data_IF_280284114426
#
_entry.id   IF_280284114426
#
_cell.length_a   1.000
_cell.length_b   1.000
_cell.length_c   1.000
_cell.angle_alpha   90.00
_cell.angle_beta   90.00
_cell.angle_gamma   90.00
#
_symmetry.space_group_name_H-M   'P 1'
#
loop_
_entity.id
_entity.type
_entity.pdbx_description
1 polymer ?
#
# COMPACT_ATOMS: atom_id res chain seq x y z
N UNK A 1 58.44 45.46 48.14
CA UNK A 1 58.02 46.17 46.82
C UNK A 1 57.87 45.59 45.44
N UNK A 2 58.89 44.25 45.33
CA UNK A 2 58.62 43.86 44.03
C UNK A 2 57.47 42.58 43.69
N UNK A 3 57.30 42.18 44.86
CA UNK A 3 56.25 40.79 45.11
C UNK A 3 54.65 41.01 44.56
N UNK A 4 54.45 42.66 44.98
CA UNK A 4 52.95 42.98 44.51
C UNK A 4 52.88 43.62 43.03
N UNK A 5 53.71 44.21 42.19
CA UNK A 5 53.63 44.23 40.82
C UNK A 5 53.30 42.96 40.20
N UNK A 6 54.35 42.31 40.49
CA UNK A 6 54.22 40.38 39.84
C UNK A 6 53.15 40.61 39.82
N UNK A 7 51.86 40.23 40.71
CA UNK A 7 50.39 39.90 41.00
C UNK A 7 49.64 40.51 39.88
N UNK A 8 49.94 41.69 39.84
CA UNK A 8 48.55 42.57 39.13
C UNK A 8 48.81 42.26 37.62
N UNK A 9 50.27 41.87 36.65
CA UNK A 9 50.43 41.51 35.38
C UNK A 9 49.87 40.38 35.18
N UNK A 10 50.07 38.96 36.41
CA UNK A 10 49.46 38.11 35.82
C UNK A 10 47.76 37.64 35.97
N UNK A 11 46.80 38.99 36.23
CA UNK A 11 45.90 38.75 36.38
C UNK A 11 45.36 39.34 35.10
N UNK A 12 45.84 40.73 34.85
CA UNK A 12 45.65 41.39 33.26
C UNK A 12 45.62 40.48 32.14
N UNK A 13 46.38 39.41 32.20
CA UNK A 13 47.09 38.77 30.91
C UNK A 13 45.93 37.40 31.04
N UNK A 14 45.63 36.77 32.37
CA UNK A 14 44.35 36.00 32.37
C UNK A 14 42.91 36.40 31.90
N UNK A 15 42.76 37.82 32.75
CA UNK A 15 41.54 37.96 32.60
C UNK A 15 41.22 38.26 31.02
N UNK A 16 41.95 39.10 30.62
CA UNK A 16 41.99 39.59 28.89
C UNK A 16 41.84 38.51 28.50
N UNK A 17 42.58 37.21 28.10
CA UNK A 17 42.23 35.96 27.29
C UNK A 17 41.05 35.01 27.57
N UNK A 18 40.38 35.18 29.04
CA UNK A 18 38.86 34.95 28.89
C UNK A 18 37.55 35.48 28.14
N UNK A 19 37.95 37.29 28.28
CA UNK A 19 37.14 38.06 27.53
C UNK A 19 37.18 38.09 25.85
N UNK A 20 38.18 37.44 25.45
CA UNK A 20 37.88 37.11 24.06
C UNK A 20 37.97 35.80 23.80
N UNK A 21 37.84 34.94 24.45
CA UNK A 21 37.69 33.65 24.57
C UNK A 21 36.04 33.42 24.52
N UNK A 22 35.25 34.06 25.46
CA UNK A 22 33.88 33.88 24.98
C UNK A 22 33.02 34.92 23.61
N UNK A 23 33.72 35.94 23.19
CA UNK A 23 33.40 36.81 22.52
C UNK A 23 33.38 35.50 21.45
N UNK A 24 34.38 35.39 20.75
CA UNK A 24 34.58 34.00 19.38
C UNK A 24 34.01 33.24 19.71
N UNK A 25 33.64 32.43 20.33
CA UNK A 25 32.65 31.16 21.25
C UNK A 25 31.73 31.58 21.16
N UNK A 26 31.11 32.69 21.67
CA UNK A 26 29.66 33.13 21.42
C UNK A 26 29.13 33.12 20.11
N UNK A 27 30.49 33.55 18.77
CA UNK A 27 29.66 33.64 17.48
C UNK A 27 29.67 32.22 16.67
N UNK A 28 30.99 31.47 16.93
CA UNK A 28 30.88 30.46 16.33
C UNK A 28 29.42 29.40 16.96
N UNK A 29 29.27 29.65 18.01
CA UNK A 29 28.46 28.62 18.87
C UNK A 29 26.94 29.27 18.23
N UNK A 30 26.98 30.47 18.05
CA UNK A 30 25.65 31.32 17.46
C UNK A 30 25.21 30.47 16.28
N UNK A 31 26.55 30.85 15.06
CA UNK A 31 26.60 30.57 13.70
C UNK A 31 26.10 28.55 13.54
N UNK A 32 26.50 28.35 14.54
CA UNK A 32 26.58 26.62 14.06
C UNK A 32 24.93 26.29 15.01
N UNK A 33 24.33 27.05 15.96
CA UNK A 33 22.94 26.79 16.36
C UNK A 33 21.74 27.34 14.67
N UNK A 34 22.48 28.24 14.13
CA UNK A 34 21.46 28.54 12.99
C UNK A 34 21.62 27.79 11.89
N UNK A 35 22.98 26.65 11.50
CA UNK A 35 22.68 25.95 11.02
C UNK A 35 21.79 24.33 11.03
N UNK A 36 22.39 24.51 11.98
CA UNK A 36 21.56 23.07 13.25
C UNK A 36 20.04 23.36 12.75
N UNK A 37 19.74 24.58 12.81
CA UNK A 37 18.15 24.91 12.98
C UNK A 37 17.70 25.38 11.67
N UNK A 38 18.42 25.29 10.29
CA UNK A 38 18.28 25.59 9.01
C UNK A 38 18.47 23.56 8.86
N UNK A 39 19.16 23.21 8.90
CA UNK A 39 19.21 21.74 8.40
C UNK A 39 18.24 20.51 9.32
N UNK A 40 17.84 21.40 10.40
CA UNK A 40 16.46 20.54 10.84
C UNK A 40 15.17 21.05 9.93
N UNK A 41 14.97 21.83 9.76
CA UNK A 41 13.78 23.04 9.04
C UNK A 41 14.18 21.86 7.49
N UNK A 42 14.94 21.81 6.71
CA UNK A 42 15.10 21.21 5.58
C UNK A 42 14.78 19.49 5.97
N UNK A 43 15.53 19.11 6.88
CA UNK A 43 15.23 17.41 7.30
C UNK A 43 13.64 17.73 7.36
N UNK A 44 12.81 18.54 8.22
CA UNK A 44 11.76 17.97 8.29
C UNK A 44 10.58 18.34 6.84
N UNK A 45 11.18 19.42 6.45
CA UNK A 45 10.54 19.32 5.02
C UNK A 45 10.95 18.50 4.29
N UNK A 46 11.57 17.80 3.79
CA UNK A 46 12.07 16.57 2.98
C UNK A 46 11.41 15.14 3.61
N UNK A 47 10.96 15.16 5.07
CA UNK A 47 10.35 14.33 5.61
C UNK A 47 8.90 14.13 5.56
N UNK A 48 8.38 16.17 5.32
CA UNK A 48 6.79 15.73 5.41
C UNK A 48 6.43 15.67 3.46
N UNK A 49 7.52 16.21 2.89
CA UNK A 49 7.18 15.90 1.37
C UNK A 49 7.27 14.25 1.18
N UNK A 50 7.88 13.49 2.08
CA UNK A 50 7.99 12.33 1.47
C UNK A 50 6.62 11.31 2.07
N UNK A 51 5.96 11.94 3.17
CA UNK A 51 5.27 11.60 3.68
C UNK A 51 3.47 11.99 2.67
N UNK A 52 4.15 13.37 2.44
CA UNK A 52 2.46 13.72 1.26
C UNK A 52 2.92 12.93 0.11
N UNK A 53 3.91 12.47 -0.28
CA UNK A 53 3.81 11.60 -2.12
C UNK A 53 3.50 10.09 -1.53
N UNK A 54 3.79 9.72 -0.42
CA UNK A 54 3.17 8.32 0.08
C UNK A 54 1.60 8.24 -0.02
N UNK A 55 1.20 9.32 0.94
CA UNK A 55 -0.30 9.74 1.19
C UNK A 55 -1.01 9.89 -0.32
N UNK A 56 -0.58 10.82 -0.81
CA UNK A 56 -1.09 11.54 -2.11
C UNK A 56 -1.05 9.82 -3.08
N UNK A 57 -0.24 8.94 -3.45
CA UNK A 57 -0.08 7.83 -4.22
C UNK A 57 -1.00 6.58 -3.48
N UNK A 58 -1.59 6.79 -1.88
CA UNK A 58 -1.68 5.73 -1.24
C UNK A 58 -3.57 5.89 -1.48
N UNK A 59 -3.91 7.60 -1.90
CA UNK A 59 -5.24 7.78 -1.99
C UNK A 59 -5.41 7.35 -3.79
N UNK A 60 -4.43 7.69 -4.60
CA UNK A 60 -4.62 6.91 -6.01
C UNK A 60 -5.29 5.92 -6.09
N UNK A 61 -4.41 4.78 -5.42
CA UNK A 61 -4.22 3.71 -5.61
C UNK A 61 -6.24 2.94 -4.94
N UNK A 62 -6.33 3.56 -3.78
CA UNK A 62 -7.41 3.29 -3.03
C UNK A 62 -8.47 3.78 -3.97
N UNK A 63 -8.88 5.00 -4.53
CA UNK A 63 -9.61 5.12 -5.46
C UNK A 63 -9.66 4.11 -6.95
N UNK A 64 -8.20 3.53 -7.34
CA UNK A 64 -8.78 2.69 -8.36
C UNK A 64 -9.00 1.46 -7.96
N UNK A 65 -8.89 0.79 -6.71
CA UNK A 65 -9.28 -0.57 -6.02
C UNK A 65 -10.74 -0.01 -6.15
N UNK A 66 -11.27 1.09 -5.21
CA UNK A 66 -12.76 1.41 -5.19
C UNK A 66 -13.59 0.97 -6.69
N UNK A 67 -13.16 2.02 -7.75
CA UNK A 67 -13.62 1.64 -9.28
C UNK A 67 -13.60 0.27 -9.64
N UNK A 68 -12.52 -0.23 -9.58
CA UNK A 68 -12.19 -1.88 -10.08
C UNK A 68 -13.15 -2.44 -9.46
N UNK A 69 -13.25 -2.37 -7.45
CA UNK A 69 -14.65 -3.24 -7.00
C UNK A 69 -15.94 -3.20 -7.76
N UNK A 70 -16.65 -1.84 -7.92
CA UNK A 70 -17.62 -1.53 -8.17
C UNK A 70 -17.97 -2.07 -9.70
N UNK A 71 -17.15 -2.34 -10.90
CA UNK A 71 -16.92 -3.06 -11.64
C UNK A 71 -17.19 -4.60 -11.63
N UNK A 72 -16.38 -5.52 -11.18
CA UNK A 72 -16.53 -6.23 -10.30
C UNK A 72 -17.98 -6.62 -10.20
N UNK A 73 -18.75 -5.39 -9.02
CA UNK A 73 -19.51 -5.96 -8.41
C UNK A 73 -21.05 -6.36 -9.75
N UNK A 74 -20.47 -4.85 -10.77
CA UNK A 74 -21.51 -4.63 -11.90
C UNK A 74 -21.59 -6.16 -12.78
N UNK A 75 -20.79 -6.55 -13.26
CA UNK A 75 -20.58 -7.80 -14.22
C UNK A 75 -20.73 -8.86 -13.21
N UNK A 76 -20.47 -8.88 -12.02
CA UNK A 76 -21.42 -10.28 -11.00
C UNK A 76 -22.55 -10.06 -10.94
N UNK A 77 -23.19 -8.99 -11.13
CA UNK A 77 -24.34 -8.90 -11.03
C UNK A 77 -25.34 -9.28 -12.38
N UNK A 78 -24.54 -8.88 -13.63
CA UNK A 78 -24.93 -9.17 -14.91
C UNK A 78 -25.09 -10.45 -15.14
N UNK A 79 -23.60 -11.03 -14.58
CA UNK A 79 -23.51 -12.67 -14.95
C UNK A 79 -24.69 -13.89 -14.29
N UNK A 80 -24.99 -12.99 -12.58
CA UNK A 80 -25.82 -13.57 -12.26
C UNK A 80 -27.24 -14.01 -12.30
N UNK A 81 -27.65 -12.41 -12.87
CA UNK A 81 -29.08 -12.91 -13.76
C UNK A 81 -29.04 -13.41 -14.91
N UNK A 82 -27.80 -13.38 -15.95
CA UNK A 82 -27.27 -15.02 -17.02
C UNK A 82 -27.51 -15.79 -16.44
N UNK A 83 -26.65 -16.22 -15.36
CA UNK A 83 -26.98 -17.87 -15.04
C UNK A 83 -28.56 -17.90 -14.33
N UNK A 84 -29.39 -18.01 -13.79
CA UNK A 84 -30.77 -17.37 -13.57
C UNK A 84 -31.44 -17.76 -14.64
N UNK A 85 -31.28 -17.41 -15.92
CA UNK A 85 -31.90 -17.75 -17.39
C UNK A 85 -31.34 -18.67 -18.11
N UNK A 86 -29.96 -19.38 -17.65
CA UNK A 86 -29.52 -20.43 -18.07
C UNK A 86 -29.28 -21.67 -17.38
N UNK A 87 -30.14 -21.41 -15.89
CA UNK A 87 -29.88 -23.06 -14.59
C UNK A 87 -31.36 -23.08 -14.69
N UNK A 88 -31.72 -24.40 -14.57
CA UNK A 88 -32.83 -24.85 -14.37
C UNK A 88 -32.98 -25.92 -13.45
N UNK A 89 -32.01 -25.82 -11.95
CA UNK A 89 -32.26 -26.69 -11.22
C UNK A 89 -31.86 -28.19 -11.11
N UNK A 90 -31.22 -28.32 -12.05
CA UNK A 90 -30.40 -29.40 -12.60
C UNK A 90 -29.56 -29.85 -11.87
N UNK A 91 -29.27 -31.51 -11.23
CA UNK A 91 -27.96 -31.93 -11.19
C UNK A 91 -26.53 -31.59 -11.43
N UNK A 92 -26.22 -30.94 -12.99
CA UNK A 92 -25.59 -30.41 -13.53
C UNK A 92 -25.81 -29.43 -14.28
N UNK A 93 -24.59 -28.50 -14.30
CA UNK A 93 -24.23 -27.08 -15.18
C UNK A 93 -24.74 -27.84 -16.78
N UNK A 94 -25.21 -27.07 -17.36
CA UNK A 94 -24.98 -26.67 -19.07
C UNK A 94 -24.17 -26.02 -19.36
N UNK A 95 -24.05 -26.26 -20.99
CA UNK A 95 -22.95 -25.66 -21.60
C UNK A 95 -23.34 -24.23 -21.70
N UNK A 96 -24.54 -23.70 -21.37
CA UNK A 96 -24.99 -22.21 -21.62
C UNK A 96 -24.71 -21.76 -20.56
N UNK A 97 -25.03 -22.62 -19.10
CA UNK A 97 -24.37 -21.52 -17.74
C UNK A 97 -22.76 -21.89 -17.64
N UNK A 98 -22.10 -22.75 -18.41
CA UNK A 98 -20.89 -23.07 -18.10
C UNK A 98 -19.84 -21.54 -19.24
N UNK A 99 -21.00 -21.31 -19.88
CA UNK A 99 -20.32 -20.21 -21.21
C UNK A 99 -20.28 -18.82 -20.22
N UNK A 100 -21.53 -18.55 -19.51
CA UNK A 100 -21.73 -17.45 -18.60
C UNK A 100 -20.45 -17.31 -17.37
N UNK A 101 -20.55 -18.44 -16.88
CA UNK A 101 -18.99 -18.69 -15.92
C UNK A 101 -17.89 -18.26 -16.63
N UNK A 102 -17.27 -18.96 -17.80
CA UNK A 102 -15.84 -18.57 -18.66
C UNK A 102 -15.60 -17.47 -19.08
N UNK A 103 -16.92 -16.71 -19.47
CA UNK A 103 -16.97 -15.16 -19.14
C UNK A 103 -16.84 -14.03 -18.12
N UNK A 104 -16.88 -14.85 -16.60
CA UNK A 104 -17.00 -14.33 -15.38
C UNK A 104 -15.29 -13.74 -14.91
N UNK A 105 -16.00 -12.96 -14.17
CA UNK A 105 -14.47 -12.32 -12.95
C UNK A 105 -14.12 -13.13 -12.70
N UNK A 106 -12.72 -13.34 -12.66
CA UNK A 106 -11.65 -14.53 -11.82
C UNK A 106 -12.61 -16.10 -12.09
N UNK A 107 -12.70 -16.27 -13.16
CA UNK A 107 -13.32 -17.64 -13.59
C UNK A 107 -12.35 -17.85 -15.22
N UNK A 108 -11.97 -19.07 -15.33
CA UNK A 108 -12.02 -19.58 -16.30
C UNK A 108 -12.23 -21.00 -16.68
N UNK A 109 -13.18 -21.51 -17.60
CA UNK A 109 -13.50 -22.93 -17.00
C UNK A 109 -12.99 -23.93 -18.44
N UNK A 110 -11.89 -23.41 -18.75
CA UNK A 110 -11.03 -23.95 -20.00
C UNK A 110 -10.79 -25.65 -19.55
N UNK A 111 -10.79 -26.21 -20.19
CA UNK A 111 -9.98 -27.82 -19.98
C UNK A 111 -10.29 -28.50 -18.97
N UNK A 112 -11.86 -28.64 -19.03
CA UNK A 112 -12.16 -29.93 -18.22
C UNK A 112 -12.64 -30.99 -18.49
N UNK A 113 -12.05 -31.81 -17.64
CA UNK A 113 -11.79 -33.07 -17.73
C UNK A 113 -12.57 -34.04 -18.41
N UNK A 114 -12.83 -35.15 -19.15
CA UNK A 114 -13.76 -36.03 -19.13
C UNK A 114 -14.50 -36.22 -18.71
N UNK A 115 -15.85 -36.34 -18.50
CA UNK A 115 -16.93 -36.57 -17.61
C UNK A 115 -16.59 -38.26 -17.42
N UNK A 116 -16.48 -38.09 -16.45
CA UNK A 116 -16.15 -40.16 -15.40
C UNK A 116 -17.87 -40.17 -14.83
N UNK A 117 -18.85 -40.83 -15.68
CA UNK A 117 -19.72 -40.81 -14.96
C UNK A 117 -19.87 -41.62 -13.29
N UNK A 118 -20.71 -41.34 -12.63
CA UNK A 118 -21.21 -42.40 -11.58
C UNK A 118 -22.59 -42.23 -11.08
N UNK A 119 -23.26 -43.08 -10.88
CA UNK A 119 -24.64 -43.04 -10.44
C UNK A 119 -24.59 -42.40 -9.02
N UNK A 120 -25.05 -41.53 -8.52
CA UNK A 120 -25.22 -40.55 -7.54
C UNK A 120 -26.46 -41.24 -6.43
N UNK A 121 -25.92 -41.18 -5.22
CA UNK A 121 -26.96 -41.85 -4.48
C UNK A 121 -27.98 -41.45 -4.38
N UNK A 122 -28.85 -42.54 -4.29
CA UNK A 122 -30.62 -42.11 -4.67
C UNK A 122 -31.42 -40.73 -2.92
N UNK A 123 -30.56 -41.21 -1.86
CA UNK A 123 -30.76 -40.28 -1.04
C UNK A 123 -29.94 -38.93 -0.59
N UNK A 124 -29.20 -38.75 -1.64
CA UNK A 124 -27.97 -37.51 -1.25
C UNK A 124 -28.65 -36.24 -1.42
N UNK A 125 -28.83 -35.52 -0.87
CA UNK A 125 -28.75 -34.02 -0.81
C UNK A 125 -28.10 -33.40 -2.41
N UNK A 126 -28.49 -33.20 -3.31
CA UNK A 126 -27.61 -32.96 -5.16
C UNK A 126 -27.69 -31.27 -4.84
N UNK A 127 -26.81 -30.70 -4.91
CA UNK A 127 -26.27 -29.38 -5.21
C UNK A 127 -26.93 -29.03 -6.71
N UNK A 128 -27.74 -28.46 -7.10
CA UNK A 128 -28.09 -28.10 -8.28
C UNK A 128 -27.42 -26.88 -9.30
N UNK A 129 -27.80 -26.94 -10.49
CA UNK A 129 -26.89 -26.48 -11.09
C UNK A 129 -27.05 -24.75 -11.16
N UNK A 130 -27.65 -24.02 -10.22
CA UNK A 130 -28.15 -22.57 -9.83
C UNK A 130 -27.26 -22.76 -9.26
N UNK A 131 -27.21 -23.70 -7.95
CA UNK A 131 -26.33 -23.33 -6.77
C UNK A 131 -25.14 -23.30 -7.32
N UNK A 132 -24.63 -24.42 -7.90
CA UNK A 132 -23.04 -24.99 -7.85
C UNK A 132 -22.58 -23.00 -8.98
N UNK A 133 -23.79 -22.52 -10.05
CA UNK A 133 -23.19 -21.68 -10.88
C UNK A 133 -23.17 -20.27 -9.79
N UNK A 134 -23.90 -20.17 -8.77
CA UNK A 134 -23.93 -18.69 -8.34
C UNK A 134 -22.83 -19.02 -7.27
N UNK A 135 -22.32 -20.28 -6.03
CA UNK A 135 -21.26 -20.77 -6.06
C UNK A 135 -19.96 -20.05 -6.05
N UNK A 136 -19.88 -20.62 -7.98
CA UNK A 136 -18.90 -20.33 -8.60
C UNK A 136 -18.39 -18.81 -8.85
N UNK A 137 -19.62 -18.44 -9.41
CA UNK A 137 -19.39 -16.82 -9.84
C UNK A 137 -18.96 -16.05 -8.42
N UNK A 138 -19.88 -16.66 -7.39
CA UNK A 138 -19.30 -16.33 -6.27
C UNK A 138 -18.04 -15.48 -5.47
N UNK A 139 -16.97 -17.04 -5.94
CA UNK A 139 -16.07 -17.17 -5.21
C UNK A 139 -14.84 -16.70 -6.50
N UNK A 140 -15.32 -16.52 -7.89
CA UNK A 140 -14.69 -15.69 -8.71
C UNK A 140 -14.27 -14.22 -8.89
N UNK A 141 -15.61 -14.03 -7.82
CA UNK A 141 -15.84 -12.33 -7.80
C UNK A 141 -14.84 -11.78 -6.91
N UNK A 142 -14.76 -12.77 -5.77
CA UNK A 142 -14.07 -12.85 -4.57
C UNK A 142 -12.59 -13.12 -4.44
N UNK A 143 -12.45 -13.76 -5.71
CA UNK A 143 -10.96 -13.83 -6.06
C UNK A 143 -10.15 -12.73 -6.56
N UNK A 144 -11.08 -12.21 -7.69
CA UNK A 144 -10.41 -11.31 -8.11
C UNK A 144 -10.65 -9.62 -7.11
N UNK A 145 -11.51 -9.13 -6.92
CA UNK A 145 -11.47 -8.57 -6.09
C UNK A 145 -10.57 -8.56 -5.13
N UNK A 146 -9.75 -9.56 -4.72
CA UNK A 146 -8.31 -9.93 -3.83
C UNK A 146 -7.19 -9.80 -4.79
N UNK A 147 -7.21 -10.17 -6.26
CA UNK A 147 -6.09 -10.02 -6.49
C UNK A 147 -6.28 -8.31 -6.59
N UNK A 148 -6.78 -7.60 -7.15
CA UNK A 148 -6.90 -6.29 -7.33
C UNK A 148 -6.65 -5.65 -6.06
N UNK A 149 -6.82 -5.90 -4.77
CA UNK A 149 -6.17 -5.44 -3.73
C UNK A 149 -4.64 -5.59 -3.53
N UNK A 150 -4.49 -6.86 -3.69
CA UNK A 150 -3.28 -7.45 -3.29
C UNK A 150 -2.17 -6.49 -4.62
N UNK A 151 -2.36 -6.74 -6.34
CA UNK A 151 -2.11 -5.90 -7.05
C UNK A 151 -1.60 -4.27 -6.44
N UNK A 152 -2.68 -3.61 -5.66
CA UNK A 152 -1.97 -2.22 -5.72
C UNK A 152 -1.40 -2.22 -4.25
N UNK A 153 -1.19 -3.33 -3.37
CA UNK A 153 -0.35 -3.03 -2.27
C UNK A 153 0.94 -3.63 -3.18
N UNK A 154 1.35 -4.26 -3.67
CA UNK A 154 2.48 -4.64 -4.51
C UNK A 154 2.93 -3.02 -5.30
N UNK A 155 2.05 -2.93 -6.02
CA UNK A 155 2.38 -1.13 -6.65
C UNK A 155 2.78 -0.22 -5.90
N UNK A 156 1.94 -0.02 -4.58
CA UNK A 156 2.55 0.61 -3.64
C UNK A 156 3.91 0.29 -2.99
N UNK A 157 4.59 -1.18 -2.57
CA UNK A 157 5.79 -1.70 -2.42
C UNK A 157 6.99 -1.88 -3.09
N UNK A 158 6.48 -1.65 -4.68
CA UNK A 158 7.79 -1.94 -5.96
C UNK A 158 8.10 -0.78 -6.20
N UNK A 159 8.03 0.97 -5.71
CA UNK A 159 8.39 1.83 -6.17
C UNK A 159 9.93 1.91 -5.27
N UNK A 160 11.02 2.70 -5.46
CA UNK A 160 11.90 2.25 -4.82
C UNK A 160 11.87 3.61 -3.73
N UNK A 161 11.74 3.52 -2.34
CA UNK A 161 11.40 4.33 -1.69
C UNK A 161 13.19 5.04 -0.87
N UNK A 162 13.78 4.86 -2.09
CA UNK A 162 15.03 5.88 -1.83
C UNK A 162 14.82 6.86 -2.97
N UNK A 163 14.97 8.08 -2.51
CA UNK A 163 15.38 9.22 -3.39
C UNK A 163 17.37 8.75 -2.75
N UNK A 164 17.78 8.41 -3.73
CA UNK A 164 19.65 8.18 -4.29
C UNK A 164 19.46 9.97 -3.49
N UNK A 165 19.95 9.33 -2.04
CA UNK A 165 20.88 10.51 -1.53
C UNK A 165 22.12 11.04 -2.16
N UNK A 166 22.16 12.30 -2.94
CA UNK A 166 23.46 12.88 -3.51
C UNK A 166 24.03 13.63 -2.73
N UNK A 167 25.66 13.75 -3.05
CA UNK A 167 26.55 12.99 -2.57
C UNK A 167 26.75 13.73 -1.01
#
# INVERSE_FOLDING_TARGET
MRARQSAIVAFLVFGSGMLAGQWLGHAELTEFRAQVAEDQRLATRGAAQRLQAAQARGDVLTQQVAQHELQIQTLTKEKRDALKNTTSGRACLGPAALRVLDGAAGLRVADLPPTTGGAAAADARVATDSDLGQWALDAGAQYERCRERLDALIDWHRMPTHPEAIP
#
